data_IF_706253181349
#
_entry.id   IF_706253181349
#
_cell.length_a   1.000
_cell.length_b   1.000
_cell.length_c   1.000
_cell.angle_alpha   90.00
_cell.angle_beta   90.00
_cell.angle_gamma   90.00
#
_symmetry.space_group_name_H-M   'P 1'
#
loop_
_entity.id
_entity.type
_entity.pdbx_description
1 polymer ?
#
# COMPACT_ATOMS: atom_id res chain seq x y z
N UNK A 1 41.60 -44.37 19.55
CA UNK A 1 41.62 -43.27 19.98
C UNK A 1 40.67 -42.36 19.13
N UNK A 2 40.93 -42.01 17.51
CA UNK A 2 40.22 -41.45 16.48
C UNK A 2 38.81 -41.50 16.91
N UNK A 3 38.03 -43.09 16.88
CA UNK A 3 36.67 -42.88 16.77
C UNK A 3 35.75 -42.20 17.59
N UNK A 4 36.14 -41.72 18.89
CA UNK A 4 35.61 -41.40 19.96
C UNK A 4 35.71 -40.10 19.78
N UNK A 5 36.47 -39.53 18.95
CA UNK A 5 36.52 -38.34 19.16
C UNK A 5 35.45 -37.69 17.86
N UNK A 6 35.23 -38.51 17.18
CA UNK A 6 34.78 -38.04 16.34
C UNK A 6 33.12 -38.42 16.61
N UNK A 7 32.70 -38.96 16.77
CA UNK A 7 31.09 -39.46 18.33
C UNK A 7 30.91 -38.36 18.73
N UNK A 8 31.91 -37.93 19.78
CA UNK A 8 31.63 -36.56 20.70
C UNK A 8 31.62 -35.42 19.67
N UNK A 9 32.09 -35.17 18.38
CA UNK A 9 31.62 -34.04 17.47
C UNK A 9 30.37 -34.31 16.95
N UNK A 10 30.21 -35.52 16.82
CA UNK A 10 28.77 -35.56 15.68
C UNK A 10 28.07 -35.19 16.67
N UNK A 11 27.75 -35.59 17.84
CA UNK A 11 26.85 -35.25 19.22
C UNK A 11 26.78 -33.74 19.58
N UNK A 12 27.83 -33.52 19.54
CA UNK A 12 27.77 -31.92 20.11
C UNK A 12 27.09 -31.29 19.19
N UNK A 13 27.17 -31.47 17.35
CA UNK A 13 26.88 -31.21 16.37
C UNK A 13 24.55 -31.61 16.35
N UNK A 14 24.55 -32.80 16.49
CA UNK A 14 23.20 -33.07 16.86
C UNK A 14 22.41 -32.04 17.52
N UNK A 15 22.89 -31.89 18.88
CA UNK A 15 22.72 -31.28 20.10
C UNK A 15 22.19 -29.78 19.82
N UNK A 16 22.99 -29.39 18.89
CA UNK A 16 22.70 -28.05 18.53
C UNK A 16 22.02 -27.43 17.42
N UNK A 17 21.46 -28.46 16.72
CA UNK A 17 20.57 -28.45 15.91
C UNK A 17 19.18 -28.42 16.66
N UNK A 18 18.89 -29.33 17.39
CA UNK A 18 17.32 -29.77 18.27
C UNK A 18 16.63 -28.09 18.64
N UNK A 19 17.61 -27.50 18.48
CA UNK A 19 17.54 -25.73 19.59
C UNK A 19 16.48 -25.08 18.92
N UNK A 20 16.74 -25.27 17.70
CA UNK A 20 15.79 -23.42 16.62
C UNK A 20 14.44 -24.02 16.13
N UNK A 21 13.92 -25.19 16.86
CA UNK A 21 12.12 -25.51 16.48
C UNK A 21 11.61 -24.29 17.74
N UNK A 22 11.68 -24.28 18.75
CA UNK A 22 11.28 -24.15 20.06
C UNK A 22 10.96 -22.00 20.55
N UNK A 23 11.78 -21.68 19.41
CA UNK A 23 11.82 -19.99 19.70
C UNK A 23 10.69 -19.41 19.09
N UNK A 24 10.41 -19.59 17.43
CA UNK A 24 9.11 -19.15 16.64
C UNK A 24 8.08 -19.05 17.83
N UNK A 25 7.71 -20.12 18.23
CA UNK A 25 6.35 -20.40 19.10
C UNK A 25 6.36 -19.76 20.71
N UNK A 26 7.98 -18.76 21.08
CA UNK A 26 7.70 -17.56 21.79
C UNK A 26 7.21 -16.39 21.69
N UNK A 27 7.68 -15.78 20.62
CA UNK A 27 7.35 -14.44 20.16
C UNK A 27 5.66 -14.42 19.37
N UNK A 28 5.26 -15.91 19.01
CA UNK A 28 3.56 -15.52 18.49
C UNK A 28 2.95 -15.75 20.01
N UNK A 29 3.05 -16.08 21.28
CA UNK A 29 2.45 -15.46 22.36
C UNK A 29 2.47 -13.82 23.02
N UNK A 30 2.95 -13.18 22.09
CA UNK A 30 3.15 -11.68 22.40
C UNK A 30 2.29 -10.83 21.43
N UNK A 31 1.58 -11.55 20.48
CA UNK A 31 0.52 -11.13 19.74
C UNK A 31 -0.83 -10.63 20.38
N UNK A 32 -1.31 -9.91 19.92
CA UNK A 32 -2.64 -8.85 20.53
C UNK A 32 -3.95 -10.07 20.69
N UNK A 33 -4.05 -10.69 21.74
CA UNK A 33 -5.70 -11.19 21.38
C UNK A 33 -6.76 -10.51 21.01
N UNK A 34 -7.16 -11.10 20.02
CA UNK A 34 -8.30 -10.77 19.01
C UNK A 34 -9.84 -11.50 19.80
N UNK A 35 -10.56 -10.55 20.34
CA UNK A 35 -11.76 -11.28 20.72
C UNK A 35 -12.74 -12.34 19.85
N UNK A 36 -13.41 -12.95 20.49
CA UNK A 36 -14.19 -13.50 19.53
C UNK A 36 -15.21 -13.52 18.65
N UNK A 37 -15.88 -11.81 19.42
CA UNK A 37 -17.05 -11.32 18.36
C UNK A 37 -16.26 -9.82 18.16
N UNK A 38 -17.07 -8.89 17.59
CA UNK A 38 -16.76 -7.56 17.48
C UNK A 38 -17.51 -6.80 18.21
N UNK A 39 -16.97 -5.95 18.84
CA UNK A 39 -16.90 -4.90 20.16
C UNK A 39 -18.56 -4.10 19.66
N UNK A 40 -18.84 -3.95 18.36
CA UNK A 40 -19.91 -3.03 18.06
C UNK A 40 -20.98 -4.01 17.34
N UNK A 41 -22.29 -3.65 17.74
CA UNK A 41 -23.40 -4.08 17.64
C UNK A 41 -23.44 -3.89 15.91
N UNK A 42 -23.83 -5.28 15.04
CA UNK A 42 -24.21 -4.74 13.34
C UNK A 42 -24.74 -6.22 13.05
N UNK A 43 -25.67 -5.96 12.45
CA UNK A 43 -26.22 -6.88 11.95
C UNK A 43 -26.18 -6.60 9.74
N UNK A 44 -26.04 -7.83 9.86
CA UNK A 44 -25.62 -7.54 7.91
C UNK A 44 -27.08 -7.95 7.48
N UNK A 45 -27.18 -7.79 6.21
CA UNK A 45 -28.26 -7.87 5.32
C UNK A 45 -27.96 -8.94 4.41
N UNK A 46 -26.72 -9.12 3.50
CA UNK A 46 -26.56 -10.01 2.75
C UNK A 46 -25.19 -10.02 2.35
N UNK A 47 -24.96 -11.62 1.67
CA UNK A 47 -23.58 -11.80 1.95
C UNK A 47 -23.19 -11.47 0.00
N UNK A 48 -22.40 -10.22 0.54
CA UNK A 48 -22.08 -9.51 -0.88
C UNK A 48 -21.18 -10.57 -1.95
N UNK A 49 -21.52 -10.79 -3.33
CA UNK A 49 -20.83 -11.72 -4.66
C UNK A 49 -20.31 -10.33 -5.15
N UNK A 50 -19.83 -9.05 -4.58
CA UNK A 50 -19.27 -8.11 -5.47
C UNK A 50 -19.43 -6.84 -5.14
N UNK A 51 -19.44 -6.31 -4.23
CA UNK A 51 -20.11 -4.94 -3.33
C UNK A 51 -19.66 -3.74 -4.61
N UNK A 52 -19.28 -3.89 -5.42
CA UNK A 52 -19.05 -2.59 -6.62
C UNK A 52 -20.13 -2.81 -7.48
N UNK A 53 -20.71 -4.27 -7.42
CA UNK A 53 -21.68 -4.17 -8.16
C UNK A 53 -22.87 -3.60 -7.67
N UNK A 54 -23.32 -3.97 -6.39
CA UNK A 54 -24.58 -3.96 -5.64
C UNK A 54 -24.41 -2.28 -5.46
N UNK A 55 -23.97 -1.30 -5.62
CA UNK A 55 -24.01 0.11 -5.89
C UNK A 55 -24.85 0.55 -7.09
N UNK A 56 -25.09 -0.92 -8.05
CA UNK A 56 -25.75 -0.62 -9.15
C UNK A 56 -25.11 0.92 -10.29
N UNK A 57 -24.26 1.14 -10.06
CA UNK A 57 -23.58 2.50 -10.78
C UNK A 57 -22.41 1.70 -11.83
N UNK A 58 -23.16 2.05 -13.20
CA UNK A 58 -22.03 1.57 -14.51
C UNK A 58 -21.15 2.45 -14.71
N UNK A 59 -21.42 3.88 -14.56
CA UNK A 59 -20.11 4.69 -14.60
C UNK A 59 -19.07 4.67 -13.74
N UNK A 60 -19.44 4.03 -11.95
CA UNK A 60 -18.35 3.52 -10.97
C UNK A 60 -17.79 2.61 -11.52
N UNK A 61 -18.50 1.34 -12.04
CA UNK A 61 -18.05 0.54 -12.50
C UNK A 61 -16.67 0.46 -13.24
N UNK A 62 -17.17 1.17 -14.58
CA UNK A 62 -15.97 1.41 -15.52
C UNK A 62 -14.84 1.87 -15.21
N UNK A 63 -15.50 3.47 -14.35
CA UNK A 63 -14.35 4.00 -13.75
C UNK A 63 -12.94 2.91 -12.85
N UNK A 64 -13.82 2.52 -11.99
CA UNK A 64 -12.67 1.24 -10.86
C UNK A 64 -11.94 0.71 -12.10
N UNK A 65 -12.74 -0.35 -13.45
CA UNK A 65 -11.98 -0.73 -14.07
C UNK A 65 -10.91 -0.29 -14.87
N UNK A 66 -11.30 0.86 -15.34
CA UNK A 66 -10.24 2.45 -16.04
C UNK A 66 -8.85 2.32 -14.82
N UNK A 67 -9.06 2.73 -13.35
CA UNK A 67 -8.31 2.74 -12.48
C UNK A 67 -7.82 1.01 -12.16
N UNK A 68 -7.97 0.36 -12.66
CA UNK A 68 -7.45 -0.95 -12.37
C UNK A 68 -6.28 -1.14 -13.47
N UNK A 69 -6.52 -0.53 -14.34
CA UNK A 69 -5.62 -0.62 -15.97
C UNK A 69 -4.56 0.33 -15.99
N UNK A 70 -5.01 1.54 -15.53
CA UNK A 70 -4.50 3.01 -16.01
C UNK A 70 -3.72 3.26 -14.50
N UNK A 71 -3.90 3.33 -13.51
CA UNK A 71 -3.69 3.91 -12.00
C UNK A 71 -1.74 3.67 -12.07
N UNK A 72 -1.20 4.83 -11.73
CA UNK A 72 0.19 4.31 -11.94
C UNK A 72 0.83 4.22 -10.89
N UNK A 73 0.22 4.30 -9.34
CA UNK A 73 0.77 3.74 -8.23
C UNK A 73 0.28 1.94 -8.31
N UNK A 74 -0.71 1.76 -9.37
CA UNK A 74 -0.29 0.07 -9.37
C UNK A 74 0.29 -0.27 -9.99
N UNK A 75 0.26 0.71 -10.99
CA UNK A 75 1.83 0.15 -12.14
C UNK A 75 3.26 0.10 -11.08
N UNK A 76 3.63 1.10 -10.39
CA UNK A 76 4.56 1.04 -9.47
C UNK A 76 4.55 -0.17 -8.39
N UNK A 77 3.07 -0.31 -8.16
CA UNK A 77 3.06 -1.71 -7.43
C UNK A 77 3.62 -2.99 -8.20
N UNK A 78 3.20 -2.98 -9.18
CA UNK A 78 3.28 -4.79 -10.23
C UNK A 78 5.09 -4.30 -10.49
N UNK A 79 5.36 -3.58 -10.82
CA UNK A 79 6.77 -3.61 -11.48
C UNK A 79 7.35 -3.89 -9.56
N UNK A 80 7.32 -3.55 -8.73
CA UNK A 80 7.91 -3.98 -7.50
C UNK A 80 7.67 -5.33 -7.37
N UNK A 81 6.60 -6.14 -8.10
CA UNK A 81 6.62 -7.85 -7.88
C UNK A 81 7.68 -8.45 -9.03
N UNK A 82 7.81 -7.62 -10.37
CA UNK A 82 8.87 -8.16 -11.22
C UNK A 82 10.03 -8.28 -10.50
N UNK A 83 10.43 -7.03 -9.73
CA UNK A 83 11.65 -6.69 -8.58
C UNK A 83 11.64 -7.96 -7.60
N UNK A 84 10.78 -7.97 -7.02
CA UNK A 84 10.91 -9.10 -6.03
C UNK A 84 11.23 -10.53 -6.77
N UNK A 85 10.54 -10.99 -7.58
CA UNK A 85 10.73 -12.06 -8.41
C UNK A 85 11.91 -11.96 -8.60
N UNK A 86 13.21 -11.09 -9.65
CA UNK A 86 13.74 -11.53 -10.14
C UNK A 86 15.32 -11.57 -8.91
N UNK A 87 15.18 -10.47 -7.64
CA UNK A 87 15.54 -10.97 -6.67
C UNK A 87 15.55 -12.05 -5.94
N UNK A 88 14.29 -12.98 -5.86
CA UNK A 88 14.53 -14.54 -5.46
C UNK A 88 14.91 -15.09 -6.50
N UNK A 89 14.86 -14.99 -7.75
CA UNK A 89 15.38 -15.77 -8.55
C UNK A 89 17.19 -15.36 -8.69
N UNK A 90 17.57 -14.21 -7.90
CA UNK A 90 19.22 -14.00 -8.12
C UNK A 90 19.29 -14.52 -6.90
N UNK A 91 18.45 -15.30 -5.85
CA UNK A 91 19.09 -15.43 -4.84
C UNK A 91 19.43 -17.36 -4.68
N UNK A 92 19.28 -17.70 -5.44
CA UNK A 92 19.17 -18.89 -6.04
C UNK A 92 21.17 -19.05 -6.24
N UNK A 93 21.68 -18.23 -6.92
CA UNK A 93 23.21 -17.63 -7.40
C UNK A 93 24.10 -18.86 -7.25
N UNK A 94 23.85 -17.94 -5.46
CA UNK A 94 24.78 -18.80 -4.87
C UNK A 94 25.10 -19.88 -4.60
N UNK A 95 23.87 -20.80 -4.54
CA UNK A 95 23.78 -21.82 -4.35
C UNK A 95 24.31 -23.02 -5.56
N UNK A 96 24.20 -22.10 -7.03
CA UNK A 96 24.98 -22.88 -7.79
C UNK A 96 26.34 -22.09 -8.37
N UNK A 97 27.32 -22.93 -9.10
CA UNK A 97 28.96 -22.85 -9.27
C UNK A 97 29.01 -21.86 -9.86
N UNK A 98 29.35 -20.85 -9.66
CA UNK A 98 30.31 -19.59 -10.27
C UNK A 98 31.64 -20.23 -11.32
N UNK A 99 31.30 -19.61 -12.47
CA UNK A 99 32.19 -19.97 -13.59
C UNK A 99 32.64 -18.42 -14.34
N UNK A 100 33.93 -17.82 -14.12
CA UNK A 100 34.73 -16.66 -14.72
C UNK A 100 35.83 -17.43 -15.95
N UNK A 101 35.68 -16.89 -16.87
CA UNK A 101 36.89 -16.73 -17.62
C UNK A 101 37.25 -15.63 -18.03
N UNK A 102 38.77 -15.56 -18.00
CA UNK A 102 39.64 -14.47 -17.92
C UNK A 102 40.92 -14.58 -18.91
N UNK A 103 41.55 -13.44 -19.90
CA UNK A 103 42.50 -13.13 -20.26
C UNK A 103 43.34 -11.99 -19.86
N UNK A 104 44.35 -12.22 -19.73
CA UNK A 104 45.05 -11.51 -19.14
C UNK A 104 46.84 -10.99 -20.02
N UNK A 105 47.00 -10.06 -20.04
CA UNK A 105 48.18 -9.81 -20.80
C UNK A 105 49.47 -9.00 -19.52
N UNK A 106 50.42 -9.69 -19.26
CA UNK A 106 51.43 -8.54 -18.20
C UNK A 106 52.86 -8.87 -18.94
N UNK A 107 53.09 -7.56 -18.62
CA UNK A 107 54.63 -7.14 -18.40
C UNK A 107 55.34 -6.91 -17.11
N UNK A 108 56.29 -7.96 -16.53
CA UNK A 108 56.34 -7.71 -15.03
C UNK A 108 58.34 -7.60 -15.52
N UNK A 109 58.67 -6.53 -14.82
CA UNK A 109 60.13 -6.08 -15.27
C UNK A 109 60.40 -6.09 -13.82
N UNK A 110 61.91 -6.68 -13.31
CA UNK A 110 62.38 -7.33 -12.49
C UNK A 110 63.69 -7.12 -12.71
N UNK A 111 64.69 -6.75 -11.45
CA UNK A 111 66.37 -5.60 -11.78
C UNK A 111 67.00 -6.89 -11.08
N UNK A 112 67.94 -7.90 -12.04
CA UNK A 112 68.91 -8.45 -11.04
C UNK A 112 70.38 -7.36 -11.06
N UNK A 113 71.19 -8.31 -10.18
CA UNK A 113 72.16 -7.89 -9.85
C UNK A 113 73.17 -9.09 -10.69
N UNK A 114 74.09 -8.79 -11.71
CA UNK A 114 74.68 -9.73 -11.96
C UNK A 114 76.09 -9.85 -11.40
N UNK A 115 76.88 -10.91 -11.48
CA UNK A 115 78.18 -11.18 -10.56
C UNK A 115 79.19 -10.05 -10.72
N UNK A 116 79.46 -9.34 -11.70
CA UNK A 116 80.00 -8.10 -11.56
C UNK A 116 79.32 -6.92 -11.05
N UNK A 117 77.86 -7.06 -10.67
CA UNK A 117 77.88 -5.88 -9.37
C UNK A 117 76.72 -4.87 -10.84
N UNK A 118 76.95 -5.07 -11.80
CA UNK A 118 75.79 -4.57 -12.85
C UNK A 118 74.28 -5.06 -12.38
N UNK A 119 73.37 -3.50 -12.17
CA UNK A 119 72.19 -3.92 -12.63
C UNK A 119 71.58 -3.77 -13.64
N UNK A 120 70.95 -4.79 -14.04
CA UNK A 120 70.25 -5.62 -15.29
C UNK A 120 68.67 -5.60 -15.07
N UNK A 121 67.82 -4.85 -15.61
CA UNK A 121 66.57 -4.50 -16.17
C UNK A 121 65.83 -5.83 -17.32
N UNK A 122 64.88 -6.75 -16.41
CA UNK A 122 64.69 -7.96 -17.07
C UNK A 122 62.92 -7.68 -17.42
N UNK A 123 62.62 -7.92 -18.11
CA UNK A 123 61.02 -8.00 -18.71
C UNK A 123 60.60 -9.14 -19.10
N UNK A 124 59.73 -9.63 -18.30
CA UNK A 124 59.40 -10.90 -18.88
C UNK A 124 57.58 -10.65 -19.08
N UNK A 125 57.54 -11.02 -19.89
CA UNK A 125 55.93 -11.21 -21.20
C UNK A 125 55.38 -12.51 -20.61
N UNK A 126 54.00 -12.45 -20.31
CA UNK A 126 52.72 -13.45 -20.24
C UNK A 126 51.69 -13.32 -20.77
N UNK A 127 50.95 -14.02 -21.65
CA UNK A 127 49.76 -14.18 -21.64
C UNK A 127 49.15 -15.24 -21.34
N UNK A 128 47.95 -14.44 -20.68
CA UNK A 128 47.13 -16.09 -19.59
C UNK A 128 46.04 -15.99 -20.09
N UNK A 129 45.75 -17.14 -19.63
CA UNK A 129 43.95 -17.59 -20.04
C UNK A 129 43.47 -18.34 -18.81
N UNK A 130 42.80 -17.62 -17.76
CA UNK A 130 42.59 -18.37 -16.65
C UNK A 130 40.45 -19.05 -16.47
N UNK A 131 40.00 -19.79 -16.17
CA UNK A 131 39.26 -20.42 -15.98
C UNK A 131 38.89 -20.86 -14.61
N UNK A 132 38.05 -19.99 -13.80
CA UNK A 132 38.16 -20.52 -12.59
C UNK A 132 36.72 -20.77 -11.91
N UNK A 133 36.31 -21.36 -11.64
CA UNK A 133 34.99 -22.07 -10.78
C UNK A 133 35.36 -22.17 -8.96
N UNK A 134 34.20 -21.13 -8.91
CA UNK A 134 34.02 -21.17 -7.32
C UNK A 134 32.55 -21.50 -6.95
N UNK A 135 32.82 -22.42 -5.99
CA UNK A 135 31.36 -23.12 -5.12
C UNK A 135 31.16 -22.80 -4.10
N UNK A 136 30.41 -22.54 -3.27
CA UNK A 136 29.90 -22.89 -1.94
C UNK A 136 28.85 -23.99 -1.57
N UNK A 137 29.60 -25.43 -1.05
CA UNK A 137 28.55 -26.08 -0.88
C UNK A 137 27.59 -25.93 0.36
N UNK A 138 25.87 -25.65 0.48
CA UNK A 138 25.30 -25.57 1.28
C UNK A 138 24.61 -26.63 2.12
N UNK A 139 26.08 -27.41 3.06
CA UNK A 139 25.73 -27.87 3.29
C UNK A 139 25.09 -28.29 4.60
N UNK A 140 24.34 -27.13 5.23
CA UNK A 140 23.99 -26.54 6.42
C UNK A 140 22.78 -25.70 6.14
N UNK A 141 22.78 -25.25 4.71
CA UNK A 141 21.03 -24.98 4.45
C UNK A 141 21.31 -23.53 4.18
N UNK A 142 22.40 -22.91 4.94
CA UNK A 142 22.70 -21.25 4.96
C UNK A 142 21.93 -20.70 3.61
N UNK A 143 22.81 -21.21 2.62
CA UNK A 143 22.27 -20.33 1.83
C UNK A 143 20.54 -20.68 0.87
N UNK A 144 20.19 -22.04 1.35
CA UNK A 144 18.95 -22.27 0.66
C UNK A 144 17.88 -21.76 1.75
N UNK A 145 18.38 -21.44 3.16
CA UNK A 145 17.93 -20.98 4.06
C UNK A 145 17.48 -19.29 3.46
N UNK A 146 18.28 -18.57 3.18
CA UNK A 146 18.58 -16.79 2.37
C UNK A 146 17.39 -16.84 1.68
N UNK A 147 17.61 -18.11 0.30
CA UNK A 147 16.55 -18.06 -0.82
C UNK A 147 15.57 -17.89 -0.49
N UNK A 148 14.70 -18.99 0.64
CA UNK A 148 13.70 -18.98 0.63
C UNK A 148 13.18 -17.84 1.24
N UNK A 149 13.69 -17.13 2.17
CA UNK A 149 13.86 -16.11 2.65
C UNK A 149 13.60 -14.73 1.38
N UNK A 150 14.01 -14.95 0.64
CA UNK A 150 14.02 -13.97 -0.29
C UNK A 150 12.40 -14.42 -1.37
N UNK A 151 12.42 -15.33 -1.61
CA UNK A 151 11.25 -15.98 -1.88
C UNK A 151 9.98 -15.40 -1.61
N UNK A 152 10.04 -15.68 0.02
CA UNK A 152 8.80 -15.04 0.72
C UNK A 152 8.53 -13.22 0.60
N UNK A 153 9.94 -12.92 0.72
CA UNK A 153 9.55 -11.61 0.45
C UNK A 153 8.80 -11.35 -1.18
N UNK A 154 9.51 -11.75 -2.22
CA UNK A 154 8.74 -11.65 -3.29
C UNK A 154 7.33 -11.89 -3.30
N UNK A 155 6.51 -13.12 -2.51
CA UNK A 155 5.25 -13.42 -1.64
C UNK A 155 4.65 -12.67 -1.49
N UNK A 156 5.24 -11.94 -0.43
CA UNK A 156 4.78 -10.68 1.17
C UNK A 156 4.68 -9.23 -0.15
N UNK A 157 5.62 -9.05 -1.70
CA UNK A 157 5.30 -7.86 -2.24
C UNK A 157 4.17 -8.14 -3.34
N UNK A 158 3.32 -9.37 -3.66
CA UNK A 158 2.83 -9.81 -4.17
C UNK A 158 0.95 -9.46 -3.42
N UNK A 159 1.28 -9.91 -1.77
CA UNK A 159 0.01 -9.01 -1.07
C UNK A 159 -0.24 -7.90 -1.29
N UNK A 160 0.59 -7.56 -1.01
CA UNK A 160 1.11 -5.69 -1.20
C UNK A 160 0.17 -5.30 -2.09
N UNK A 161 0.33 -5.57 -3.85
CA UNK A 161 -0.19 -5.67 -5.00
C UNK A 161 -1.52 -5.47 -4.39
N UNK A 162 -1.83 -6.75 -4.10
CA UNK A 162 -3.44 -7.19 -4.24
C UNK A 162 -4.46 -6.27 -3.03
N UNK A 163 -3.68 -5.93 -1.82
CA UNK A 163 -3.64 -4.57 -0.55
C UNK A 163 -3.82 -3.49 -1.37
N UNK A 164 -2.83 -3.45 -2.73
CA UNK A 164 -3.03 -1.45 -3.11
C UNK A 164 -4.03 -1.70 -4.41
N UNK A 165 -4.52 -2.94 -5.14
CA UNK A 165 -5.79 -3.28 -5.71
C UNK A 165 -7.02 -2.65 -5.44
N UNK A 166 -7.04 -3.16 -3.76
CA UNK A 166 -8.06 -2.86 -2.86
C UNK A 166 -8.21 -1.26 -2.69
N UNK A 167 -7.14 -1.02 -2.16
CA UNK A 167 -7.17 0.57 -1.79
C UNK A 167 -7.61 1.53 -2.88
N UNK A 168 -7.01 1.09 -4.19
CA UNK A 168 -7.25 1.87 -5.43
C UNK A 168 -8.39 1.97 -5.90
N UNK A 169 -9.35 0.79 -5.54
CA UNK A 169 -10.92 0.59 -5.89
C UNK A 169 -11.59 1.18 -5.19
N UNK A 170 -11.24 1.60 -3.59
CA UNK A 170 -11.86 2.36 -2.47
C UNK A 170 -11.31 3.56 -3.00
N UNK A 171 -10.11 4.76 -3.50
CA UNK A 171 -9.71 5.60 -3.45
C UNK A 171 -10.79 5.86 -4.68
N UNK A 172 -11.11 4.94 -5.80
CA UNK A 172 -11.94 5.64 -7.15
C UNK A 172 -12.72 5.69 -6.67
N UNK A 173 -13.41 4.48 -5.54
CA UNK A 173 -15.27 4.86 -5.12
C UNK A 173 -15.50 5.90 -4.25
N UNK A 174 -14.82 6.19 -3.54
CA UNK A 174 -14.61 7.57 -2.65
C UNK A 174 -14.23 8.78 -3.62
N UNK A 175 -13.80 8.75 -4.19
CA UNK A 175 -13.54 10.26 -5.42
C UNK A 175 -14.58 10.41 -6.43
N UNK A 176 -15.13 9.10 -6.61
CA UNK A 176 -16.38 9.32 -7.60
C UNK A 176 -17.81 9.87 -6.83
N UNK A 177 -17.72 9.40 -5.58
CA UNK A 177 -18.67 9.66 -4.89
C UNK A 177 -18.56 11.30 -4.26
N UNK A 178 -17.50 11.90 -3.96
CA UNK A 178 -17.46 13.22 -3.69
C UNK A 178 -17.40 13.97 -4.80
N UNK A 179 -17.08 13.60 -5.97
CA UNK A 179 -17.28 14.20 -7.01
C UNK A 179 -19.30 14.49 -7.61
N UNK A 180 -19.98 13.19 -7.41
CA UNK A 180 -21.21 13.44 -7.03
C UNK A 180 -21.74 14.01 -6.16
N UNK A 181 -21.35 14.49 -4.93
CA UNK A 181 -21.63 15.60 -3.68
C UNK A 181 -21.10 16.56 -4.31
N UNK A 182 -20.31 16.64 -4.37
CA UNK A 182 -19.72 18.21 -5.09
C UNK A 182 -20.82 18.89 -6.36
N UNK A 183 -20.92 17.88 -7.12
CA UNK A 183 -22.02 18.61 -8.15
C UNK A 183 -23.09 18.85 -7.76
N UNK A 184 -24.00 17.80 -6.98
CA UNK A 184 -25.01 18.41 -6.09
C UNK A 184 -25.27 19.90 -5.46
N UNK A 185 -23.86 19.61 -4.56
CA UNK A 185 -23.51 21.20 -3.88
C UNK A 185 -23.50 22.52 -4.79
N UNK A 186 -23.17 22.27 -6.08
CA UNK A 186 -23.05 22.83 -6.97
C UNK A 186 -24.03 23.73 -7.67
N UNK A 187 -25.00 22.48 -7.77
CA UNK A 187 -26.54 22.63 -8.18
C UNK A 187 -27.41 23.10 -7.02
N UNK A 188 -27.34 22.86 -6.11
CA UNK A 188 -27.90 23.63 -4.76
C UNK A 188 -27.44 25.42 -4.68
N UNK A 189 -26.00 25.50 -4.95
CA UNK A 189 -25.80 26.92 -5.09
C UNK A 189 -26.49 27.69 -6.16
N UNK A 190 -26.33 27.27 -7.40
CA UNK A 190 -27.28 27.92 -8.12
C UNK A 190 -28.32 27.78 -7.80
N UNK A 191 -29.32 26.99 -7.27
CA UNK A 191 -30.88 27.05 -7.29
C UNK A 191 -30.97 28.34 -6.16
N UNK A 192 -30.36 28.40 -5.27
CA UNK A 192 -30.07 29.07 -4.23
C UNK A 192 -30.00 30.57 -4.75
N UNK A 193 -28.93 30.83 -5.66
CA UNK A 193 -28.61 32.28 -6.51
C UNK A 193 -29.84 32.80 -7.10
N UNK A 194 -30.31 31.81 -7.98
CA UNK A 194 -31.75 32.00 -8.40
C UNK A 194 -32.81 32.19 -7.59
N UNK A 195 -33.40 31.70 -6.62
CA UNK A 195 -33.61 32.00 -5.37
C UNK A 195 -33.41 33.80 -4.61
N UNK A 196 -32.26 33.77 -4.57
CA UNK A 196 -31.89 35.07 -3.65
C UNK A 196 -32.04 36.08 -5.31
N UNK A 197 -32.00 36.14 -6.24
CA UNK A 197 -32.18 36.50 -7.46
C UNK A 197 -34.00 37.27 -7.32
N UNK A 198 -34.64 35.85 -7.26
CA UNK A 198 -35.87 36.20 -7.36
C UNK A 198 -36.20 36.82 -6.20
N UNK A 199 -35.74 36.81 -4.86
CA UNK A 199 -36.29 37.90 -3.39
C UNK A 199 -35.73 39.32 -3.99
N UNK A 200 -34.86 39.37 -4.44
CA UNK A 200 -34.02 40.98 -4.87
C UNK A 200 -34.71 41.88 -5.69
N UNK A 201 -36.07 40.92 -6.58
CA UNK A 201 -36.45 41.48 -7.65
C UNK A 201 -37.66 41.80 -6.99
N UNK A 202 -38.16 41.26 -5.97
CA UNK A 202 -39.56 41.34 -5.05
C UNK A 202 -39.01 42.80 -4.44
N UNK A 203 -38.06 42.11 -3.79
CA UNK A 203 -37.32 43.65 -2.62
C UNK A 203 -37.89 45.27 -3.75
N UNK A 204 -36.99 45.51 -4.86
CA UNK A 204 -36.60 46.52 -5.67
C UNK A 204 -38.36 46.80 -5.78
N UNK A 205 -39.29 45.87 -6.50
CA UNK A 205 -40.35 46.47 -6.67
C UNK A 205 -41.59 46.91 -5.41
N UNK A 206 -41.08 46.51 -4.38
CA UNK A 206 -41.69 47.23 -2.77
C UNK A 206 -40.70 48.30 -2.41
N UNK A 207 -39.78 48.48 -2.99
CA UNK A 207 -39.15 49.51 -2.67
C UNK A 207 -39.28 50.63 -3.52
N UNK A 208 -39.60 50.34 -4.79
CA UNK A 208 -40.16 51.38 -5.98
C UNK A 208 -41.58 51.88 -5.40
N UNK A 209 -42.82 51.01 -4.70
CA UNK A 209 -43.93 51.38 -4.23
C UNK A 209 -43.87 51.98 -3.38
N UNK A 210 -42.41 52.26 -2.28
CA UNK A 210 -42.29 52.72 -1.10
C UNK A 210 -42.77 51.82 0.05
N UNK A 211 -42.84 50.96 0.00
CA UNK A 211 -43.48 49.89 0.52
C UNK A 211 -41.99 49.31 1.26
N UNK A 212 -41.14 48.97 0.85
CA UNK A 212 -40.06 48.37 1.33
C UNK A 212 -38.86 49.58 1.68
N UNK A 213 -37.81 49.29 2.82
CA UNK A 213 -36.83 50.26 3.57
C UNK A 213 -35.70 50.57 2.06
N UNK A 214 -34.83 51.24 2.17
CA UNK A 214 -33.47 51.13 1.23
C UNK A 214 -32.58 50.01 2.06
N UNK A 215 -32.74 49.95 3.51
CA UNK A 215 -31.67 48.86 4.20
C UNK A 215 -31.95 47.73 3.42
N UNK A 216 -33.25 47.47 3.38
CA UNK A 216 -34.28 45.79 3.35
C UNK A 216 -33.34 45.58 1.59
N UNK A 217 -33.51 46.78 0.68
CA UNK A 217 -33.01 46.98 -0.56
C UNK A 217 -31.58 46.39 -0.82
N UNK A 218 -30.62 47.16 0.11
CA UNK A 218 -29.19 47.25 0.04
C UNK A 218 -28.82 45.32 1.02
N UNK A 219 -29.22 45.09 1.80
CA UNK A 219 -29.12 43.99 2.32
C UNK A 219 -30.05 42.62 0.79
N UNK A 220 -30.35 42.92 0.32
CA UNK A 220 -31.20 41.64 -0.51
C UNK A 220 -30.33 42.01 -1.80
N UNK A 221 -29.55 43.08 -1.68
CA UNK A 221 -28.45 43.23 -3.07
C UNK A 221 -26.89 42.21 -2.47
N UNK A 222 -26.75 42.67 -1.27
CA UNK A 222 -25.33 42.27 -0.45
C UNK A 222 -25.74 40.26 -0.55
N UNK A 223 -26.92 39.74 0.06
CA UNK A 223 -27.24 38.51 -0.54
C UNK A 223 -26.72 38.18 -1.74
N UNK A 224 -27.34 38.74 -2.47
CA UNK A 224 -26.92 38.28 -4.06
C UNK A 224 -25.74 37.95 -4.45
N UNK A 225 -24.89 38.92 -4.10
CA UNK A 225 -23.53 38.93 -4.02
C UNK A 225 -22.59 37.83 -3.14
N UNK A 226 -23.30 37.40 -2.69
CA UNK A 226 -22.51 36.76 -1.24
C UNK A 226 -22.38 35.15 -2.21
N UNK A 227 -23.86 34.79 -2.65
CA UNK A 227 -24.38 33.59 -2.80
C UNK A 227 -23.50 33.51 -4.46
N UNK A 228 -23.54 34.58 -5.41
CA UNK A 228 -22.39 34.45 -6.63
C UNK A 228 -21.13 33.96 -6.02
N UNK A 229 -20.66 34.83 -5.39
CA UNK A 229 -19.12 34.12 -4.47
C UNK A 229 -19.06 32.90 -3.87
N UNK A 230 -20.46 32.26 -3.31
CA UNK A 230 -20.34 30.81 -3.00
C UNK A 230 -20.69 30.17 -4.23
N UNK A 231 -20.97 30.24 -5.24
CA UNK A 231 -21.49 29.22 -6.84
C UNK A 231 -20.08 29.20 -7.12
N UNK A 232 -18.88 30.40 -7.19
CA UNK A 232 -18.08 29.97 -7.55
C UNK A 232 -17.21 29.23 -7.06
N UNK A 233 -17.01 29.25 -5.46
CA UNK A 233 -16.44 28.23 -4.96
C UNK A 233 -16.60 26.88 -5.12
N UNK A 234 -17.93 26.58 -5.17
CA UNK A 234 -18.50 25.34 -5.64
C UNK A 234 -18.01 24.83 -6.86
N UNK A 235 -18.34 25.72 -8.07
CA UNK A 235 -17.63 25.59 -9.42
C UNK A 235 -16.17 25.03 -9.23
N UNK A 236 -15.52 25.87 -8.44
CA UNK A 236 -13.96 25.29 -7.84
C UNK A 236 -13.83 24.07 -7.77
N UNK A 237 -14.52 23.27 -6.35
CA UNK A 237 -14.42 22.58 -5.42
C UNK A 237 -14.64 21.55 -6.75
N UNK A 238 -16.00 21.56 -7.35
CA UNK A 238 -16.19 20.27 -8.51
C UNK A 238 -15.50 20.10 -9.43
N UNK A 239 -14.91 20.97 -10.06
CA UNK A 239 -13.71 20.79 -11.06
C UNK A 239 -12.00 20.14 -10.11
N UNK A 240 -11.82 20.68 -9.05
CA UNK A 240 -11.27 19.95 -8.06
C UNK A 240 -11.16 18.36 -7.93
N UNK A 241 -12.70 18.46 -7.34
CA UNK A 241 -13.03 16.71 -7.30
C UNK A 241 -12.51 15.94 -8.67
N UNK A 242 -13.70 16.70 -10.27
CA UNK A 242 -13.23 16.02 -11.16
C UNK A 242 -11.52 15.69 -11.44
N UNK A 243 -10.86 16.53 -10.99
CA UNK A 243 -9.34 16.23 -12.02
C UNK A 243 -9.00 15.25 -10.92
N UNK A 244 -9.17 15.18 -9.87
CA UNK A 244 -8.54 14.27 -8.17
C UNK A 244 -9.05 13.43 -8.85
N UNK A 245 -9.70 12.83 -9.35
CA UNK A 245 -10.63 11.38 -9.93
C UNK A 245 -9.73 10.83 -11.13
N UNK A 246 -9.78 12.03 -12.38
CA UNK A 246 -9.15 12.34 -13.46
C UNK A 246 -7.64 11.37 -13.17
N UNK A 247 -6.79 11.99 -12.19
CA UNK A 247 -5.64 11.77 -12.12
C UNK A 247 -5.40 10.28 -11.29
N UNK A 248 -6.93 9.83 -10.41
CA UNK A 248 -7.07 8.37 -10.04
C UNK A 248 -6.86 7.37 -10.94
N UNK A 249 -7.55 7.41 -12.06
CA UNK A 249 -8.02 6.62 -13.24
C UNK A 249 -6.85 6.88 -14.13
N UNK A 250 -5.78 7.74 -13.87
CA UNK A 250 -4.85 7.70 -15.42
C UNK A 250 -5.26 8.78 -16.43
N UNK A 251 -6.56 9.29 -15.75
CA UNK A 251 -6.23 10.79 -17.16
C UNK A 251 -5.78 11.73 -16.96
N UNK A 252 -5.68 12.51 -18.15
CA UNK A 252 -5.10 13.85 -18.10
C UNK A 252 -6.06 14.80 -17.16
N UNK A 253 -5.88 15.04 -16.23
CA UNK A 253 -6.88 16.43 -15.40
C UNK A 253 -7.57 17.06 -16.41
N UNK A 254 -8.59 16.80 -17.45
CA UNK A 254 -9.05 18.10 -17.96
C UNK A 254 -10.20 18.42 -17.25
N UNK A 255 -10.82 17.98 -16.37
CA UNK A 255 -12.16 18.00 -15.98
C UNK A 255 -13.55 17.79 -16.47
N UNK A 256 -13.06 16.80 -17.46
CA UNK A 256 -14.42 16.31 -17.97
C UNK A 256 -15.03 15.35 -18.33
N UNK A 257 -15.20 14.62 -16.57
CA UNK A 257 -16.11 13.69 -16.21
C UNK A 257 -17.67 14.45 -15.72
N UNK A 258 -18.53 13.64 -15.80
CA UNK A 258 -19.98 14.31 -16.04
C UNK A 258 -20.31 13.31 -14.66
N UNK A 259 -21.17 13.93 -14.00
CA UNK A 259 -22.17 12.99 -13.02
C UNK A 259 -23.93 13.84 -12.66
N UNK A 260 -24.72 12.75 -12.24
CA UNK A 260 -25.86 13.33 -12.51
C UNK A 260 -26.21 13.16 -11.20
N UNK A 261 -26.28 11.66 -10.28
CA UNK A 261 -26.93 11.60 -8.82
C UNK A 261 -25.84 10.70 -8.13
N UNK A 262 -26.34 10.95 -6.80
CA UNK A 262 -25.72 10.09 -5.72
C UNK A 262 -26.43 8.39 -5.75
N UNK A 263 -25.98 7.49 -5.72
CA UNK A 263 -26.94 6.58 -6.02
C UNK A 263 -27.30 5.69 -4.40
N UNK A 264 -27.69 4.92 -4.26
CA UNK A 264 -28.62 4.49 -3.29
C UNK A 264 -27.82 3.76 -2.24
N UNK A 265 -27.79 3.31 -0.86
CA UNK A 265 -26.41 2.76 -0.21
C UNK A 265 -26.79 1.14 -0.82
N UNK A 266 -25.84 0.30 -0.78
CA UNK A 266 -25.75 -1.19 -0.92
C UNK A 266 -26.07 -1.78 0.29
N UNK A 267 -26.46 -3.24 0.28
CA UNK A 267 -26.96 -3.52 1.16
C UNK A 267 -25.53 -3.99 2.54
N UNK A 268 -26.05 -4.34 4.13
CA UNK A 268 -24.86 -4.60 4.56
C UNK A 268 -24.08 -5.11 4.47
N UNK A 269 -22.85 -5.52 4.36
CA UNK A 269 -22.30 -7.21 4.13
C UNK A 269 -22.47 -7.77 5.75
N UNK A 270 -22.67 -8.88 5.65
CA UNK A 270 -22.23 -10.14 6.37
C UNK A 270 -21.04 -10.07 6.59
N UNK A 271 -20.75 -9.99 8.04
CA UNK A 271 -19.35 -9.76 8.93
C UNK A 271 -18.99 -11.41 9.63
N UNK A 272 -18.03 -11.84 8.89
CA UNK A 272 -17.77 -13.03 9.66
C UNK A 272 -16.66 -12.64 10.88
N UNK A 273 -16.04 -14.11 12.00
CA UNK A 273 -15.54 -13.78 13.31
C UNK A 273 -14.26 -12.49 12.71
N UNK A 274 -13.78 -12.05 13.75
CA UNK A 274 -13.12 -10.97 13.90
C UNK A 274 -11.95 -11.79 13.41
N UNK A 275 -11.28 -13.42 13.84
CA UNK A 275 -10.17 -13.75 13.29
C UNK A 275 -9.96 -14.50 12.09
N UNK A 276 -11.32 -14.92 11.30
CA UNK A 276 -11.96 -15.13 9.88
C UNK A 276 -11.41 -13.95 9.03
N UNK A 277 -11.88 -12.46 9.37
CA UNK A 277 -11.49 -11.24 8.57
C UNK A 277 -10.60 -10.80 8.81
N UNK A 278 -9.90 -11.02 9.50
CA UNK A 278 -8.38 -10.39 9.64
C UNK A 278 -7.44 -11.53 8.90
N UNK A 279 -7.89 -12.62 8.70
CA UNK A 279 -6.80 -13.52 8.57
C UNK A 279 -6.96 -13.17 6.97
N UNK A 280 -7.79 -12.92 6.19
CA UNK A 280 -8.31 -13.37 4.82
C UNK A 280 -8.06 -11.31 4.06
N UNK A 281 -7.66 -10.57 4.89
CA UNK A 281 -6.63 -9.45 4.25
C UNK A 281 -5.17 -9.78 3.66
N UNK A 282 -5.27 -8.99 2.82
CA UNK A 282 -3.67 -9.22 1.95
C UNK A 282 -2.62 -8.54 2.86
N UNK A 283 -2.80 -7.35 3.38
CA UNK A 283 -1.76 -6.65 4.34
C UNK A 283 -1.50 -7.35 5.84
N UNK A 284 -2.89 -8.30 6.22
CA UNK A 284 -2.24 -9.06 7.16
C UNK A 284 -1.42 -10.27 6.77
N UNK A 285 -2.04 -10.54 5.62
CA UNK A 285 -1.08 -11.64 4.87
C UNK A 285 -0.06 -11.59 4.22
N UNK A 286 0.59 -10.57 4.14
CA UNK A 286 2.00 -9.80 3.60
C UNK A 286 2.81 -9.57 4.53
N UNK A 287 1.86 -9.23 6.14
CA UNK A 287 2.69 -8.40 7.08
C UNK A 287 3.50 -10.27 7.84
N UNK A 288 2.42 -11.44 7.70
CA UNK A 288 2.40 -12.48 8.48
C UNK A 288 3.90 -13.12 7.63
N UNK A 289 3.82 -12.62 6.49
CA UNK A 289 4.41 -13.49 5.63
C UNK A 289 6.29 -12.81 5.91
N UNK A 290 6.05 -11.46 5.63
CA UNK A 290 7.23 -10.92 6.56
C UNK A 290 8.15 -11.35 7.79
N UNK A 291 7.00 -11.68 8.37
CA UNK A 291 7.49 -12.51 9.89
C UNK A 291 8.33 -13.56 10.08
N UNK A 292 7.77 -14.39 8.93
CA UNK A 292 8.38 -15.70 8.59
C UNK A 292 9.41 -15.77 7.69
N UNK A 293 9.84 -14.71 6.70
CA UNK A 293 10.86 -14.26 6.42
C UNK A 293 11.83 -13.65 7.31
N UNK A 294 11.69 -13.09 8.21
CA UNK A 294 12.39 -12.49 9.34
C UNK A 294 13.09 -13.72 10.07
N UNK A 295 11.88 -14.66 10.32
CA UNK A 295 12.33 -15.95 10.98
C UNK A 295 13.51 -16.66 10.83
N UNK A 296 13.42 -16.76 9.13
CA UNK A 296 14.66 -17.66 8.26
C UNK A 296 16.00 -16.75 8.01
N UNK A 297 15.72 -15.24 8.26
CA UNK A 297 16.85 -14.20 8.25
C UNK A 297 17.85 -14.81 9.52
N UNK A 298 17.35 -14.73 10.55
CA UNK A 298 17.86 -15.08 11.84
C UNK A 298 18.61 -16.45 12.19
N UNK A 299 17.64 -17.22 11.34
CA UNK A 299 18.38 -18.75 11.15
C UNK A 299 19.20 -18.85 10.32
N UNK A 300 19.43 -18.24 9.25
CA UNK A 300 20.45 -18.14 7.87
C UNK A 300 21.74 -17.03 9.17
N UNK A 301 21.55 -16.63 9.79
CA UNK A 301 22.68 -15.81 11.18
C UNK A 301 23.05 -16.51 12.13
N UNK A 302 22.33 -17.12 11.77
CA UNK A 302 22.71 -18.71 13.09
C UNK A 302 23.93 -19.73 12.63
N UNK A 303 23.54 -20.14 11.14
CA UNK A 303 23.35 -20.98 10.27
C UNK A 303 25.39 -20.17 10.16
N UNK A 304 25.41 -19.64 9.83
CA UNK A 304 26.64 -18.17 9.68
C UNK A 304 27.70 -18.33 10.69
N UNK A 305 27.59 -19.61 11.95
CA UNK A 305 28.47 -19.87 12.61
C UNK A 305 29.26 -21.08 12.62
N UNK A 306 28.46 -22.01 11.53
CA UNK A 306 29.29 -23.13 11.13
C UNK A 306 30.20 -23.07 9.94
N UNK A 307 30.99 -24.09 9.72
CA UNK A 307 31.76 -24.27 8.69
C UNK A 307 31.66 -24.15 7.23
N UNK A 308 31.75 -23.28 6.15
CA UNK A 308 31.62 -23.04 4.98
C UNK A 308 32.42 -24.31 4.27
N UNK A 309 32.01 -25.32 3.50
CA UNK A 309 32.65 -25.95 2.31
C UNK A 309 32.55 -25.00 1.40
N UNK A 310 33.93 -24.84 0.36
CA UNK A 310 34.00 -23.97 -0.47
C UNK A 310 34.82 -24.95 -1.71
N UNK A 311 34.58 -25.04 -2.70
CA UNK A 311 35.10 -25.96 -4.25
C UNK A 311 35.35 -24.80 -4.86
N UNK A 312 36.61 -24.80 -5.05
CA UNK A 312 37.47 -23.59 -5.96
C UNK A 312 38.30 -24.61 -7.28
N UNK A 313 38.01 -24.68 -8.22
CA UNK A 313 38.69 -25.27 -9.74
C UNK A 313 39.14 -24.23 -10.25
N UNK A 314 40.54 -24.08 -10.75
CA UNK A 314 41.01 -23.24 -11.27
C UNK A 314 41.79 -23.75 -12.35
N UNK A 315 41.86 -23.06 -13.56
CA UNK A 315 42.34 -24.07 -15.23
C UNK A 315 43.18 -22.88 -15.56
N UNK A 316 44.48 -22.42 -16.24
CA UNK A 316 45.16 -21.67 -16.91
C UNK A 316 46.31 -21.79 -17.58
N UNK A 317 46.59 -20.99 -18.55
CA UNK A 317 47.71 -21.34 -19.25
C UNK A 317 48.51 -20.06 -18.73
N UNK A 318 50.12 -20.20 -19.16
CA UNK A 318 50.68 -18.96 -18.87
C UNK A 318 52.10 -18.83 -19.87
N UNK A 319 52.27 -18.49 -21.02
CA UNK A 319 52.91 -18.96 -22.35
C UNK A 319 53.48 -17.12 -22.76
N UNK A 320 54.65 -16.92 -23.62
CA UNK A 320 55.11 -15.84 -23.90
C UNK A 320 54.51 -15.46 -25.26
N UNK A 321 53.33 -15.96 -25.65
CA UNK A 321 52.30 -15.54 -26.76
C UNK A 321 50.69 -16.22 -26.73
N UNK A 322 49.76 -15.24 -26.95
CA UNK A 322 48.66 -15.62 -27.35
C UNK A 322 48.29 -16.80 -27.87
N UNK A 323 49.24 -17.69 -28.95
CA UNK A 323 48.89 -18.89 -29.68
C UNK A 323 48.89 -19.86 -28.89
N UNK A 324 49.94 -19.74 -28.05
CA UNK A 324 50.35 -20.89 -27.15
C UNK A 324 49.05 -21.01 -26.00
N UNK A 325 49.38 -19.69 -25.89
CA UNK A 325 48.22 -19.71 -24.08
C UNK A 325 46.53 -20.22 -24.59
N UNK A 326 46.07 -20.56 -26.10
CA UNK A 326 45.13 -20.96 -26.03
C UNK A 326 45.14 -22.53 -26.83
N UNK A 327 46.45 -22.99 -26.56
CA UNK A 327 46.61 -24.61 -26.72
C UNK A 327 45.82 -25.51 -25.49
N UNK A 328 45.16 -25.98 -25.59
CA UNK A 328 44.25 -26.79 -24.53
C UNK A 328 45.40 -27.89 -24.03
N UNK A 329 46.60 -28.16 -24.36
CA UNK A 329 47.47 -28.95 -24.04
C UNK A 329 48.92 -28.59 -23.38
N UNK A 330 48.05 -27.15 -22.74
CA UNK A 330 49.21 -26.18 -21.90
C UNK A 330 48.55 -25.87 -21.04
N UNK A 331 47.28 -26.70 -20.72
CA UNK A 331 46.19 -26.05 -19.58
C UNK A 331 46.78 -27.00 -18.15
N UNK A 332 47.10 -26.04 -17.45
CA UNK A 332 47.55 -26.60 -16.11
C UNK A 332 46.22 -26.07 -15.31
N UNK A 333 45.83 -27.13 -14.19
CA UNK A 333 44.77 -27.05 -13.28
C UNK A 333 44.52 -27.50 -11.68
N UNK A 334 44.20 -26.96 -11.04
CA UNK A 334 43.81 -27.63 -9.72
C UNK A 334 42.36 -27.34 -9.34
N UNK A 335 42.02 -28.29 -8.58
CA UNK A 335 41.08 -28.50 -7.13
C UNK A 335 41.06 -28.43 -6.14
N UNK A 336 40.45 -27.50 -5.46
CA UNK A 336 40.73 -27.24 -3.87
C UNK A 336 39.37 -27.57 -3.37
N UNK A 337 39.21 -28.08 -2.18
CA UNK A 337 38.01 -28.50 -1.59
C UNK A 337 38.23 -28.06 0.07
N UNK A 338 37.96 -26.97 0.26
CA UNK A 338 38.38 -26.41 1.74
C UNK A 338 36.80 -26.18 2.65
N UNK A 339 37.05 -26.95 3.91
CA UNK A 339 36.24 -26.40 5.44
C UNK A 339 36.44 -25.49 5.60
N UNK A 340 35.83 -24.64 5.88
CA UNK A 340 36.55 -23.10 7.03
C UNK A 340 35.99 -22.87 8.09
N UNK A 341 36.59 -22.85 9.11
CA UNK A 341 35.50 -22.32 10.06
C UNK A 341 35.98 -20.93 10.62
N UNK A 342 35.94 -19.92 10.58
CA UNK A 342 36.24 -18.83 11.37
C UNK A 342 35.90 -19.02 12.83
N UNK A 343 37.22 -18.88 13.72
CA UNK A 343 36.86 -18.86 15.02
C UNK A 343 36.73 -17.48 15.59
N UNK A 344 37.76 -16.44 15.01
CA UNK A 344 37.48 -15.26 16.00
C UNK A 344 36.99 -13.80 14.30
N UNK A 345 36.20 -13.45 14.57
CA UNK A 345 36.19 -12.16 13.77
C UNK A 345 35.80 -10.88 14.70
N UNK A 346 36.21 -10.37 15.68
CA UNK A 346 36.34 -9.32 16.33
C UNK A 346 34.94 -9.08 17.01
N UNK A 347 34.08 -10.08 17.06
CA UNK A 347 33.03 -10.20 17.43
C UNK A 347 31.47 -10.05 16.48
N UNK A 348 32.04 -9.91 14.99
CA UNK A 348 31.28 -9.18 13.78
C UNK A 348 29.65 -10.42 13.96
N UNK A 349 29.98 -11.27 14.13
CA UNK A 349 28.80 -12.58 13.80
C UNK A 349 27.83 -12.56 14.61
N UNK A 350 28.65 -12.29 16.12
CA UNK A 350 28.10 -12.24 17.07
C UNK A 350 27.29 -10.74 17.08
N UNK A 351 27.69 -9.64 16.62
CA UNK A 351 26.54 -8.44 16.52
C UNK A 351 25.52 -8.64 15.32
N UNK A 352 25.97 -9.08 14.13
CA UNK A 352 25.36 -9.39 13.34
C UNK A 352 23.92 -10.42 13.39
N UNK A 353 23.98 -11.21 14.69
CA UNK A 353 23.00 -12.17 15.07
C UNK A 353 21.86 -11.27 15.53
N UNK A 354 22.28 -10.47 17.08
CA UNK A 354 21.96 -9.50 17.37
C UNK A 354 20.75 -8.78 16.71
N UNK A 355 21.46 -8.27 15.33
CA UNK A 355 20.99 -7.15 14.85
C UNK A 355 19.85 -8.00 14.00
N UNK A 356 19.99 -9.24 13.22
CA UNK A 356 18.78 -9.73 12.88
C UNK A 356 17.75 -10.07 13.92
N UNK A 357 18.19 -10.81 14.65
CA UNK A 357 16.93 -10.72 15.97
C UNK A 357 16.13 -9.59 16.86
N UNK A 358 16.96 -8.54 16.42
CA UNK A 358 16.31 -7.22 16.64
C UNK A 358 15.71 -6.80 15.67
N UNK A 359 16.13 -7.26 14.48
CA UNK A 359 15.13 -6.89 13.00
C UNK A 359 13.85 -7.73 13.10
N UNK A 360 13.62 -8.86 13.71
CA UNK A 360 12.64 -9.47 13.31
C UNK A 360 11.60 -8.98 14.64
N UNK A 361 12.23 -8.60 15.96
CA UNK A 361 11.33 -7.84 17.32
C UNK A 361 10.82 -7.16 15.97
N UNK A 362 11.24 -5.79 15.39
CA UNK A 362 10.44 -5.09 15.01
C UNK A 362 9.41 -5.57 13.33
N UNK A 363 9.66 -6.34 13.21
CA UNK A 363 8.52 -6.69 11.98
C UNK A 363 7.83 -7.53 13.26
N UNK A 364 7.81 -8.29 14.14
CA UNK A 364 6.48 -8.70 14.68
C UNK A 364 6.15 -7.54 15.47
N UNK A 365 6.40 -6.00 16.14
CA UNK A 365 5.99 -5.53 16.58
C UNK A 365 4.84 -4.28 15.34
N UNK A 366 5.11 -4.31 14.29
CA UNK A 366 4.84 -3.78 12.94
C UNK A 366 3.98 -4.69 12.52
N UNK A 367 3.64 -6.19 12.72
CA UNK A 367 2.94 -7.08 12.11
C UNK A 367 1.40 -6.42 13.51
N UNK A 368 1.82 -6.63 14.61
CA UNK A 368 1.22 -6.52 15.75
C UNK A 368 0.55 -5.12 15.89
N UNK A 369 0.60 -4.50 15.13
CA UNK A 369 0.45 -2.69 15.08
C UNK A 369 -0.28 -3.09 14.00
N UNK A 370 0.09 -3.56 13.06
CA UNK A 370 -1.23 -4.11 11.61
C UNK A 370 -2.26 -4.67 11.80
N UNK A 371 -2.22 -5.84 12.88
CA UNK A 371 -3.42 -6.43 13.38
C UNK A 371 -4.47 -5.24 13.59
N UNK A 372 -4.06 -4.61 14.73
CA UNK A 372 -4.56 -3.69 15.98
C UNK A 372 -5.26 -2.63 14.71
N UNK A 373 -4.92 -2.30 14.19
CA UNK A 373 -5.07 -1.31 13.05
C UNK A 373 -6.31 -1.16 12.06
N UNK A 374 -6.20 -2.81 11.71
CA UNK A 374 -6.98 -3.44 10.58
C UNK A 374 -8.06 -3.30 11.55
N UNK A 375 -8.63 -4.24 13.10
CA UNK A 375 -9.24 -4.40 14.08
C UNK A 375 -9.92 -2.82 14.38
N UNK A 376 -9.40 -1.63 14.20
CA UNK A 376 -9.82 -0.39 14.79
C UNK A 376 -10.44 -0.02 13.65
N UNK A 377 -10.14 -0.05 11.99
CA UNK A 377 -10.79 0.28 11.52
C UNK A 377 -12.43 -0.46 10.86
N UNK A 378 -12.28 -1.69 11.35
CA UNK A 378 -13.60 -2.60 11.02
C UNK A 378 -14.12 -1.97 12.13
N UNK A 379 -13.57 -2.12 13.36
CA UNK A 379 -14.71 -1.57 14.69
C UNK A 379 -14.99 0.22 14.43
N UNK A 380 -14.13 1.02 13.78
CA UNK A 380 -14.86 2.21 13.32
C UNK A 380 -15.75 2.58 12.65
N UNK A 381 -15.63 1.51 11.69
CA UNK A 381 -16.84 1.27 10.96
C UNK A 381 -18.32 0.72 10.92
N UNK A 382 -17.87 -0.16 11.74
CA UNK A 382 -19.15 -0.31 12.53
C UNK A 382 -20.01 0.43 13.18
N UNK A 383 -18.83 0.97 13.64
CA UNK A 383 -20.11 1.90 14.92
C UNK A 383 -20.16 3.24 14.20
N UNK A 384 -19.70 3.76 13.38
CA UNK A 384 -20.16 4.39 11.76
C UNK A 384 -21.07 4.51 11.66
N UNK A 385 -21.79 3.25 11.01
CA UNK A 385 -22.87 2.82 10.17
C UNK A 385 -24.05 3.22 10.95
N UNK A 386 -24.55 3.05 12.25
CA UNK A 386 -25.30 2.91 12.85
C UNK A 386 -25.83 4.69 13.32
N UNK A 387 -24.85 5.19 13.56
CA UNK A 387 -24.68 6.42 14.00
C UNK A 387 -24.56 7.17 12.56
N UNK A 388 -24.14 7.27 11.89
CA UNK A 388 -24.58 7.71 10.63
C UNK A 388 -25.89 8.05 9.67
N UNK A 389 -26.56 6.53 9.91
CA UNK A 389 -27.92 6.50 9.60
C UNK A 389 -28.89 7.02 10.54
N UNK A 390 -28.75 7.07 11.85
CA UNK A 390 -29.76 8.09 12.74
C UNK A 390 -29.33 9.12 12.20
N UNK A 391 -28.02 10.14 12.03
CA UNK A 391 -27.81 11.31 11.72
C UNK A 391 -28.15 11.65 10.26
N UNK A 392 -28.24 10.80 9.20
CA UNK A 392 -28.87 11.36 8.13
C UNK A 392 -30.93 11.08 8.24
N UNK A 393 -31.47 10.63 9.10
CA UNK A 393 -32.70 10.08 9.32
C UNK A 393 -33.21 11.50 10.26
N UNK A 394 -31.97 12.44 10.76
CA UNK A 394 -32.37 13.25 11.74
C UNK A 394 -32.24 14.61 10.59
N UNK A 395 -31.39 14.53 9.65
CA UNK A 395 -31.07 15.79 9.26
C UNK A 395 -32.30 16.12 7.98
N UNK A 396 -32.30 14.39 7.46
CA UNK A 396 -33.91 14.39 6.24
C UNK A 396 -35.09 15.01 7.20
N UNK A 397 -35.05 14.97 8.53
CA UNK A 397 -36.29 15.41 9.02
C UNK A 397 -36.64 17.02 9.61
N UNK A 398 -34.91 17.18 9.91
CA UNK A 398 -34.51 19.20 9.86
C UNK A 398 -34.80 19.84 8.49
N UNK A 399 -34.75 19.26 7.19
CA UNK A 399 -34.45 19.69 5.64
C UNK A 399 -36.60 19.70 5.52
N UNK A 400 -37.03 18.59 6.01
CA UNK A 400 -38.31 18.82 5.73
C UNK A 400 -38.85 19.96 6.24
N UNK A 401 -38.99 20.31 7.64
CA UNK A 401 -39.63 21.12 8.61
C UNK A 401 -38.81 22.57 7.80
N UNK A 402 -37.64 22.52 7.52
CA UNK A 402 -36.98 23.72 7.18
C UNK A 402 -37.54 24.29 5.95
N UNK A 403 -37.74 23.38 4.67
CA UNK A 403 -38.39 23.74 3.65
C UNK A 403 -39.88 23.92 3.75
N UNK A 404 -40.27 23.23 4.91
CA UNK A 404 -42.08 23.86 4.85
C UNK A 404 -42.17 25.36 5.33
N UNK A 405 -41.14 25.74 6.78
CA UNK A 405 -40.75 26.70 7.14
C UNK A 405 -40.76 28.37 6.07
N UNK A 406 -39.40 27.39 5.16
CA UNK A 406 -39.58 28.82 4.13
C UNK A 406 -40.75 28.65 3.32
N UNK A 407 -41.23 28.03 2.79
CA UNK A 407 -42.38 28.26 1.92
C UNK A 407 -44.15 29.01 2.93
N UNK A 408 -44.26 28.62 4.09
CA UNK A 408 -44.97 29.43 4.68
C UNK A 408 -44.41 31.29 5.32
N UNK A 409 -43.25 30.98 5.08
CA UNK A 409 -42.33 32.66 5.25
C UNK A 409 -42.38 33.70 3.99
N UNK A 410 -42.44 32.85 3.06
CA UNK A 410 -42.39 33.20 1.45
C UNK A 410 -43.75 33.80 1.30
N UNK A 411 -45.10 33.16 1.79
CA UNK A 411 -46.27 33.60 1.80
C UNK A 411 -46.34 34.80 2.76
N UNK A 412 -46.51 34.70 4.16
CA UNK A 412 -46.34 35.64 4.89
C UNK A 412 -45.16 36.98 4.52
N UNK A 413 -44.62 37.03 3.83
CA UNK A 413 -43.60 38.08 3.38
C UNK A 413 -44.75 38.87 2.37
N UNK A 414 -44.85 37.91 1.08
CA UNK A 414 -45.71 38.05 0.07
C UNK A 414 -47.11 38.96 0.79
N UNK A 415 -47.79 38.48 1.92
CA UNK A 415 -48.67 39.10 2.63
C UNK A 415 -48.35 40.78 3.07
N UNK A 416 -46.86 40.71 3.43
CA UNK A 416 -46.54 41.54 4.28
C UNK A 416 -46.45 41.68 5.77
N UNK A 417 -46.52 40.10 6.20
CA UNK A 417 -46.60 39.70 7.48
C UNK A 417 -45.55 39.38 8.16
N UNK A 418 -44.60 39.30 7.27
CA UNK A 418 -42.87 38.77 7.51
C UNK A 418 -42.36 39.67 7.03
N UNK A 419 -41.38 39.92 7.81
CA UNK A 419 -39.92 40.91 7.57
C UNK A 419 -38.63 40.67 6.56
N UNK A 420 -38.11 40.98 5.34
CA UNK A 420 -37.28 40.23 5.15
C UNK A 420 -36.12 39.53 5.68
N UNK A 421 -36.09 39.87 6.33
CA UNK A 421 -34.88 39.16 7.79
C UNK A 421 -35.16 37.62 8.14
N UNK A 422 -36.97 37.58 8.09
CA UNK A 422 -37.42 36.44 8.59
C UNK A 422 -37.09 35.32 7.34
N UNK A 423 -37.45 35.95 5.94
CA UNK A 423 -37.76 35.66 4.83
C UNK A 423 -36.06 34.88 4.54
N UNK A 424 -35.03 35.82 4.64
CA UNK A 424 -33.80 35.41 4.46
C UNK A 424 -33.09 34.08 5.20
N UNK A 425 -33.27 34.59 6.09
CA UNK A 425 -33.28 33.10 7.67
C UNK A 425 -34.02 32.23 7.28
N UNK A 426 -35.26 31.69 7.05
CA UNK A 426 -35.73 30.58 6.67
C UNK A 426 -35.20 29.99 5.67
N UNK A 427 -35.11 30.92 4.52
CA UNK A 427 -34.06 30.48 3.41
C UNK A 427 -32.80 30.15 3.25
N UNK A 428 -32.02 30.33 4.25
CA UNK A 428 -30.77 30.03 4.75
C UNK A 428 -30.66 28.67 5.46
N UNK A 429 -31.54 28.59 6.70
CA UNK A 429 -31.87 27.64 7.41
C UNK A 429 -32.13 26.21 6.00
N UNK A 430 -32.83 26.18 5.40
CA UNK A 430 -33.11 25.13 4.49
C UNK A 430 -32.16 24.53 3.60
N UNK A 431 -31.47 26.11 2.79
CA UNK A 431 -30.35 25.60 2.34
C UNK A 431 -28.87 24.77 3.32
N UNK A 432 -28.89 24.92 4.06
CA UNK A 432 -27.71 24.38 5.23
C UNK A 432 -28.49 23.31 5.25
N UNK A 433 -29.73 22.91 5.86
CA UNK A 433 -30.17 21.70 5.99
C UNK A 433 -30.02 21.02 5.13
N UNK A 434 -30.16 21.31 3.67
CA UNK A 434 -30.17 20.33 2.67
C UNK A 434 -29.14 20.29 2.17
N UNK A 435 -27.81 20.95 2.32
CA UNK A 435 -26.48 20.90 2.11
C UNK A 435 -25.93 19.61 3.13
N UNK A 436 -26.47 19.88 4.77
CA UNK A 436 -25.92 18.86 5.56
C UNK A 436 -26.64 17.37 4.83
N UNK A 437 -27.79 17.40 4.80
CA UNK A 437 -28.24 15.93 4.57
C UNK A 437 -27.35 15.45 2.98
N UNK A 438 -27.05 16.35 1.87
CA UNK A 438 -26.32 15.81 0.77
C UNK A 438 -25.00 14.98 1.29
N UNK A 439 -24.46 16.01 1.94
CA UNK A 439 -22.95 15.43 2.90
C UNK A 439 -23.17 14.03 3.82
N UNK A 440 -24.47 14.04 4.58
CA UNK A 440 -24.14 13.02 5.36
C UNK A 440 -24.74 11.33 4.25
N UNK A 441 -25.22 11.85 3.06
CA UNK A 441 -25.10 10.87 2.56
C UNK A 441 -24.26 10.44 2.17
N UNK A 442 -23.05 10.67 1.27
CA UNK A 442 -21.68 10.92 1.15
C UNK A 442 -20.94 9.97 2.31
N UNK A 443 -20.85 10.74 3.56
CA UNK A 443 -20.43 9.92 4.17
C UNK A 443 -20.70 8.75 4.50
N UNK A 444 -22.19 8.44 4.84
CA UNK A 444 -22.95 6.81 4.85
C UNK A 444 -22.19 5.80 3.69
N UNK A 445 -22.36 6.56 2.58
CA UNK A 445 -21.61 5.83 1.58
C UNK A 445 -20.42 5.61 1.72
N UNK A 446 -19.74 6.59 1.80
CA UNK A 446 -17.73 6.68 1.80
C UNK A 446 -17.64 5.39 3.37
N UNK A 447 -18.35 5.24 4.62
CA UNK A 447 -18.53 4.47 5.45
C UNK A 447 -18.66 2.99 4.99
N UNK A 448 -19.70 3.06 4.35
CA UNK A 448 -19.83 1.60 3.84
C UNK A 448 -19.11 1.16 2.37
N UNK A 449 -18.32 1.69 1.80
CA UNK A 449 -16.91 1.77 1.16
C UNK A 449 -16.11 1.23 2.20
N UNK A 450 -15.46 2.13 2.98
CA UNK A 450 -14.50 1.61 4.41
C UNK A 450 -14.73 0.51 4.78
N UNK A 451 -15.98 -0.35 5.05
CA UNK A 451 -16.21 -1.24 6.01
C UNK A 451 -16.12 -2.46 4.54
N UNK A 452 -16.45 -2.49 3.44
CA UNK A 452 -15.91 -3.11 2.48
C UNK A 452 -14.04 -3.72 2.55
N UNK A 453 -13.95 -2.53 2.25
CA UNK A 453 -12.42 -2.53 2.17
C UNK A 453 -11.91 -2.78 3.80
N UNK A 454 -12.27 -2.54 4.57
CA UNK A 454 -11.41 -3.60 5.95
C UNK A 454 -11.85 -4.90 6.36
N UNK A 455 -13.06 -5.43 5.75
CA UNK A 455 -12.97 -6.56 5.70
C UNK A 455 -12.91 -7.40 4.09
N UNK A 456 -12.25 -6.53 3.50
CA UNK A 456 -11.94 -7.15 1.85
C UNK A 456 -12.76 -7.77 1.50
N UNK A 457 -14.18 -7.28 1.15
CA UNK A 457 -15.51 -7.84 0.44
C UNK A 457 -14.36 -8.24 -1.15
N UNK A 458 -15.27 -9.46 -1.33
CA UNK A 458 -15.27 -9.56 -2.42
C UNK A 458 -15.53 -8.52 -4.02
N UNK A 459 -14.62 -7.64 -4.77
CA UNK A 459 -14.82 -6.62 -5.64
C UNK A 459 -15.61 -6.81 -6.54
N UNK A 460 -15.79 -8.10 -7.40
CA UNK A 460 -16.85 -8.29 -8.33
C UNK A 460 -17.27 -9.60 -8.16
N UNK A 461 -18.41 -10.24 -8.80
CA UNK A 461 -18.97 -11.39 -8.71
C UNK A 461 -17.75 -12.70 -9.69
N UNK A 462 -17.61 -13.63 -8.54
CA UNK A 462 -16.61 -14.13 -9.44
C UNK A 462 -17.37 -14.82 -10.43
N UNK A 463 -17.27 -14.91 -11.71
CA UNK A 463 -18.08 -15.30 -12.86
C UNK A 463 -17.82 -17.05 -13.03
#
# INVERSE_FOLDING_TARGET
MINIRICTLVIAITLFISGCSSNQKKYLKKLPDIPSNWSSIYEGDDNSNGWVSEFKDETLYGLIKEALENNKDLGIAYENIKIARARAGASLAPLLPAINIGAAKSQISTTIQNPNGEVERIYNYRDSLTTQLNWEIDIWGRLSTRSRASYLNAKSVYNDYEAAKLSIVGLTAQAWYLFCESKLQTDLAERNLQTRLSTLKRVESRYQKGIAQSRDLRLARSEVESRKAELLNRKKALSEASRNLEIIIGRYPSSSISADILPGLPPKPILGSPEDVLKNRPDIISSEIQLEQAGLEVTAARLAFLPSLNITAQWSTSERDWSDAFDPDRLAGNIIASLTQSIFQGGTRIAQSKITESQMKIILNQYSKTLLNAAREIEDALFAENILQDREESLLNAFKEAKAAEELTIDQYNRGVSTIFELLDAQSRRLSAESLLINSSLLRITNRIKLHLAISSPLFEEI
#
